data_IF_845493902695
#
_entry.id   IF_845493902695
#
_cell.length_a   1.000
_cell.length_b   1.000
_cell.length_c   1.000
_cell.angle_alpha   90.00
_cell.angle_beta   90.00
_cell.angle_gamma   90.00
#
_symmetry.space_group_name_H-M   'P 1'
#
loop_
_entity.id
_entity.type
_entity.pdbx_description
1 polymer ?
#
# COMPACT_ATOMS: atom_id res chain seq x y z
N UNK A 1 40.06 65.99 1.29
CA UNK A 1 40.14 64.29 1.99
C UNK A 1 39.72 63.22 0.41
N UNK A 2 40.58 62.60 -0.12
CA UNK A 2 40.41 62.06 -1.01
C UNK A 2 39.63 60.74 -0.53
N UNK A 3 38.85 60.13 -1.34
CA UNK A 3 38.94 58.75 -1.05
C UNK A 3 39.58 57.69 -1.38
N UNK A 4 39.66 56.53 -0.88
CA UNK A 4 40.89 55.33 -1.79
C UNK A 4 39.92 54.91 -2.65
N UNK A 5 40.67 54.51 -3.93
CA UNK A 5 39.88 53.95 -4.82
C UNK A 5 39.95 52.44 -4.09
N UNK A 6 38.32 52.19 -4.49
CA UNK A 6 38.30 50.79 -4.66
C UNK A 6 38.75 49.78 -5.96
N UNK A 7 39.78 48.57 -5.75
CA UNK A 7 40.41 48.29 -6.72
C UNK A 7 39.70 46.65 -6.85
N UNK A 8 39.26 46.81 -8.46
CA UNK A 8 38.34 45.81 -8.88
C UNK A 8 39.12 44.19 -9.07
N UNK A 9 40.41 44.70 -8.79
CA UNK A 9 40.82 43.30 -8.38
C UNK A 9 40.61 42.23 -7.08
N UNK A 10 40.01 43.22 -5.88
CA UNK A 10 39.56 42.88 -4.24
C UNK A 10 38.57 42.27 -4.80
N UNK A 11 37.28 43.03 -5.44
CA UNK A 11 35.76 42.60 -5.88
C UNK A 11 35.93 41.00 -6.69
N UNK A 12 36.70 40.91 -7.43
CA UNK A 12 36.92 39.86 -8.55
C UNK A 12 37.66 38.69 -7.51
N UNK A 13 38.07 38.56 -6.42
CA UNK A 13 38.45 37.56 -5.70
C UNK A 13 37.93 37.43 -4.50
N UNK A 14 36.59 38.38 -4.04
CA UNK A 14 35.57 38.13 -3.35
C UNK A 14 34.44 37.22 -4.00
N UNK A 15 34.12 37.65 -5.79
CA UNK A 15 32.95 36.96 -6.45
C UNK A 15 33.94 35.52 -6.55
N UNK A 16 34.89 35.05 -6.40
CA UNK A 16 35.49 33.59 -6.08
C UNK A 16 35.72 32.94 -5.64
N UNK A 17 35.61 33.97 -4.16
CA UNK A 17 34.91 33.01 -3.04
C UNK A 17 33.29 32.51 -2.57
N UNK A 18 33.40 33.74 -3.23
CA UNK A 18 31.69 33.64 -2.84
C UNK A 18 31.10 32.36 -4.00
N UNK A 19 31.86 32.40 -5.02
CA UNK A 19 31.31 31.23 -5.68
C UNK A 19 31.43 30.05 -5.47
N UNK A 20 33.22 29.75 -5.02
CA UNK A 20 33.45 28.29 -4.10
C UNK A 20 32.16 28.20 -3.27
N UNK A 21 32.14 29.37 -1.98
CA UNK A 21 31.62 28.58 -1.20
C UNK A 21 30.12 27.96 -1.51
N UNK A 22 29.24 28.63 -2.46
CA UNK A 22 28.28 28.74 -3.15
C UNK A 22 28.94 27.34 -3.99
N UNK A 23 29.21 26.74 -4.33
CA UNK A 23 30.08 25.29 -5.01
C UNK A 23 29.52 24.38 -4.24
N UNK A 24 30.39 24.84 -2.89
CA UNK A 24 31.12 23.64 -1.65
C UNK A 24 29.41 23.22 -1.07
N UNK A 25 28.66 24.64 -0.90
CA UNK A 25 27.08 24.01 -0.62
C UNK A 25 26.10 23.38 -1.33
N UNK A 26 26.44 23.63 -2.94
CA UNK A 26 25.69 22.95 -3.88
C UNK A 26 25.87 20.95 -3.47
N UNK A 27 27.52 20.91 -3.72
CA UNK A 27 28.07 19.98 -3.23
C UNK A 27 27.61 19.18 -1.93
N UNK A 28 27.42 19.65 -0.99
CA UNK A 28 26.97 19.15 0.35
C UNK A 28 25.70 18.54 0.07
N UNK A 29 24.50 19.62 -0.85
CA UNK A 29 23.17 19.58 -0.90
C UNK A 29 22.74 18.05 -1.42
N UNK A 30 23.86 18.33 -2.73
CA UNK A 30 23.59 17.01 -3.74
C UNK A 30 24.03 15.33 -2.84
N UNK A 31 24.79 15.94 -2.15
CA UNK A 31 25.58 14.77 -1.10
C UNK A 31 24.28 14.16 -0.12
N UNK A 32 23.57 15.40 0.53
CA UNK A 32 22.51 15.04 1.35
C UNK A 32 21.38 14.41 0.46
N UNK A 33 21.36 14.76 -0.74
CA UNK A 33 19.47 14.17 -1.53
C UNK A 33 20.26 12.73 -1.99
N UNK A 34 21.50 12.79 -2.55
CA UNK A 34 21.59 11.49 -2.63
C UNK A 34 21.77 10.08 -1.44
N UNK A 35 22.15 11.05 -0.27
CA UNK A 35 21.84 9.82 0.74
C UNK A 35 20.49 9.75 1.25
N UNK A 36 19.67 10.77 1.11
CA UNK A 36 18.30 10.36 1.71
C UNK A 36 17.38 9.67 0.58
N UNK A 37 18.12 9.99 -1.25
CA UNK A 37 17.48 8.65 -1.85
C UNK A 37 18.01 7.12 -1.57
N UNK A 38 18.78 7.29 -1.11
CA UNK A 38 19.78 5.80 -0.90
C UNK A 38 19.10 5.13 0.17
N UNK A 39 18.66 5.70 1.06
CA UNK A 39 18.28 5.37 2.82
C UNK A 39 16.77 4.84 2.32
N UNK A 40 15.75 5.72 1.29
CA UNK A 40 14.31 5.44 0.81
C UNK A 40 14.38 4.75 0.09
N UNK A 41 15.17 4.32 -1.20
CA UNK A 41 15.85 3.19 -2.07
C UNK A 41 15.64 2.04 -0.91
N UNK A 42 16.37 1.84 -0.18
CA UNK A 42 16.72 0.61 0.59
C UNK A 42 15.75 0.19 1.06
N UNK A 43 14.47 1.13 2.36
CA UNK A 43 13.76 0.95 2.91
C UNK A 43 12.45 0.37 2.02
N UNK A 44 12.51 1.40 0.73
CA UNK A 44 11.60 0.66 -0.06
C UNK A 44 11.60 -0.99 -0.81
N UNK A 45 12.92 -0.92 -1.02
CA UNK A 45 13.80 -2.67 -1.01
C UNK A 45 13.05 -3.46 0.34
N UNK A 46 13.18 -3.11 1.41
CA UNK A 46 12.54 -3.90 2.54
C UNK A 46 11.54 -4.33 2.53
N UNK A 47 10.51 -3.22 2.50
CA UNK A 47 9.40 -3.41 2.48
C UNK A 47 8.73 -4.47 1.39
N UNK A 48 9.27 -4.01 0.07
CA UNK A 48 8.95 -4.81 -0.92
C UNK A 48 9.47 -6.29 -1.10
N UNK A 49 10.40 -6.89 -0.49
CA UNK A 49 10.73 -8.16 0.09
C UNK A 49 9.54 -8.61 1.12
N UNK A 50 9.37 -7.55 2.28
CA UNK A 50 8.24 -8.31 3.07
C UNK A 50 7.05 -8.70 2.63
N UNK A 51 6.30 -7.74 1.79
CA UNK A 51 5.12 -7.70 0.61
C UNK A 51 5.13 -8.99 -0.63
N UNK A 52 6.45 -9.06 -0.71
CA UNK A 52 6.21 -10.57 -1.47
C UNK A 52 6.59 -11.88 -0.40
N UNK A 53 7.26 -11.41 0.48
CA UNK A 53 6.92 -13.06 1.28
C UNK A 53 5.83 -13.61 2.17
N UNK A 54 4.84 -12.09 2.13
CA UNK A 54 3.34 -12.18 2.57
C UNK A 54 2.50 -13.21 1.27
N UNK A 55 2.82 -12.29 0.31
CA UNK A 55 1.95 -12.76 -0.86
C UNK A 55 2.55 -14.16 -1.42
N UNK A 56 3.54 -14.51 -0.61
CA UNK A 56 4.12 -16.53 -0.87
C UNK A 56 3.09 -16.69 0.20
N UNK A 57 3.01 -16.40 1.23
CA UNK A 57 3.05 -17.02 2.60
C UNK A 57 1.20 -17.38 2.43
N UNK A 58 0.88 -16.16 1.65
CA UNK A 58 -0.68 -16.03 1.45
C UNK A 58 -1.07 -17.57 -0.06
N UNK A 59 0.08 -17.75 -0.94
CA UNK A 59 -0.42 -18.52 -1.85
C UNK A 59 0.24 -20.38 -1.32
N UNK A 60 1.02 -20.23 -0.40
CA UNK A 60 0.64 -21.32 0.08
C UNK A 60 -0.55 -21.86 0.92
N UNK A 61 -0.93 -21.11 2.21
CA UNK A 61 -1.86 -21.26 2.87
C UNK A 61 -2.97 -21.53 1.53
N UNK A 62 -3.26 -20.86 0.44
CA UNK A 62 -4.30 -21.42 -0.44
C UNK A 62 -3.92 -22.27 -1.35
N UNK A 63 -2.86 -23.20 -1.52
CA UNK A 63 -2.45 -24.47 -1.92
C UNK A 63 -2.78 -25.36 -0.77
N UNK A 64 -2.85 -24.96 0.32
CA UNK A 64 -2.94 -25.96 1.58
C UNK A 64 -4.55 -26.31 1.45
N UNK A 65 -4.89 -25.02 1.16
CA UNK A 65 -6.23 -25.31 2.02
C UNK A 65 -7.48 -26.18 0.41
N UNK A 66 -6.51 -25.45 -0.69
CA UNK A 66 -7.20 -26.57 -2.00
C UNK A 66 -7.19 -27.84 -2.04
N UNK A 67 -5.75 -28.55 -1.37
CA UNK A 67 -5.46 -29.64 -0.97
C UNK A 67 -6.66 -30.24 0.03
N UNK A 68 -6.79 -29.24 1.11
CA UNK A 68 -7.83 -30.11 2.34
C UNK A 68 -9.14 -30.15 1.78
N UNK A 69 -9.92 -28.84 0.98
CA UNK A 69 -11.22 -29.31 0.04
C UNK A 69 -11.21 -30.41 -0.82
N UNK A 70 -9.97 -30.74 -1.69
CA UNK A 70 -9.78 -32.31 -2.47
C UNK A 70 -10.05 -33.09 -1.47
N UNK A 71 -9.39 -33.22 -0.81
CA UNK A 71 -9.54 -34.28 0.24
C UNK A 71 -10.66 -34.76 0.84
N UNK A 72 -11.53 -33.89 1.63
CA UNK A 72 -12.70 -33.79 2.03
C UNK A 72 -13.86 -33.91 0.45
N UNK A 73 -13.35 -32.87 -0.75
CA UNK A 73 -14.32 -34.07 -2.02
C UNK A 73 -14.32 -35.13 -2.05
N UNK A 74 -13.34 -36.09 -2.06
CA UNK A 74 -13.04 -37.43 -2.45
C UNK A 74 -13.58 -37.80 -0.98
N UNK A 75 -14.39 -37.87 0.01
CA UNK A 75 -14.83 -38.10 0.75
C UNK A 75 -16.01 -37.95 0.18
N UNK A 76 -17.03 -39.14 -0.17
CA UNK A 76 -18.01 -39.19 -1.12
C UNK A 76 -19.60 -38.45 0.14
N UNK A 77 -20.58 -37.94 -0.82
CA UNK A 77 -21.59 -36.87 0.17
C UNK A 77 -22.79 -38.00 1.01
N UNK A 78 -22.32 -36.82 2.68
CA UNK A 78 -22.74 -37.78 3.69
C UNK A 78 -24.45 -36.41 3.56
N UNK A 79 -25.27 -37.17 3.79
CA UNK A 79 -26.74 -37.04 3.45
C UNK A 79 -27.38 -35.46 4.09
N UNK A 80 -27.64 -35.07 3.09
CA UNK A 80 -28.46 -33.33 3.77
C UNK A 80 -29.53 -33.60 4.59
N UNK A 81 -29.69 -33.22 5.91
CA UNK A 81 -31.28 -32.94 6.36
C UNK A 81 -31.68 -31.89 6.21
N UNK A 82 -32.93 -31.99 5.11
CA UNK A 82 -33.67 -31.30 5.03
C UNK A 82 -34.32 -29.92 5.88
N UNK A 83 -33.32 -28.70 5.80
CA UNK A 83 -33.56 -27.76 6.78
C UNK A 83 -34.83 -26.42 6.26
N UNK A 84 -35.98 -26.53 6.48
CA UNK A 84 -37.21 -25.43 5.94
C UNK A 84 -36.57 -23.91 6.78
N UNK A 85 -36.95 -22.92 5.62
CA UNK A 85 -37.20 -21.73 6.27
C UNK A 85 -36.37 -20.74 6.02
N UNK A 86 -36.54 -19.10 5.61
CA UNK A 86 -35.95 -18.32 5.85
C UNK A 86 -35.73 -17.40 4.49
N UNK A 87 -36.69 -16.64 4.60
CA UNK A 87 -37.26 -15.20 3.79
C UNK A 87 -36.13 -14.11 3.42
N UNK A 88 -35.99 -14.67 1.80
CA UNK A 88 -35.24 -13.92 0.88
C UNK A 88 -35.68 -12.57 0.76
N UNK A 89 -35.15 -11.57 1.55
CA UNK A 89 -35.31 -9.81 1.54
C UNK A 89 -34.71 -9.61 0.32
N UNK A 90 -35.20 -9.42 -0.99
CA UNK A 90 -34.37 -8.78 -2.34
C UNK A 90 -33.83 -7.37 -1.73
N UNK A 91 -32.58 -7.61 -1.28
CA UNK A 91 -31.81 -6.27 -1.24
C UNK A 91 -31.00 -5.90 -2.78
N UNK A 92 -31.07 -4.90 -3.00
CA UNK A 92 -30.66 -3.93 -4.51
C UNK A 92 -29.07 -4.83 -4.36
N UNK A 93 -28.51 -4.68 -5.69
CA UNK A 93 -27.87 -5.04 -5.96
C UNK A 93 -26.35 -4.26 -5.80
N UNK A 94 -25.97 -4.55 -4.88
CA UNK A 94 -25.26 -4.23 -3.68
C UNK A 94 -23.73 -3.53 -5.03
N UNK A 95 -23.13 -2.32 -5.12
CA UNK A 95 -22.47 -1.84 -5.94
C UNK A 95 -20.59 -2.98 -5.58
N UNK A 96 -20.95 -3.23 -4.35
CA UNK A 96 -19.87 -4.32 -3.78
C UNK A 96 -19.94 -5.56 -4.10
N UNK A 97 -20.69 -5.97 -4.97
CA UNK A 97 -21.09 -7.27 -5.54
C UNK A 97 -19.85 -8.04 -6.36
N UNK A 98 -19.25 -9.15 -5.30
CA UNK A 98 -18.19 -9.93 -5.66
C UNK A 98 -16.80 -9.33 -5.52
N UNK A 99 -16.90 -8.10 -4.40
CA UNK A 99 -15.72 -7.92 -3.35
C UNK A 99 -16.25 -9.31 -2.36
N UNK A 100 -15.00 -9.23 -1.55
CA UNK A 100 -14.56 -10.35 -0.51
C UNK A 100 -13.86 -9.97 0.21
N UNK A 101 -13.97 -9.83 2.27
CA UNK A 101 -12.36 -9.55 2.53
C UNK A 101 -11.74 -10.71 2.82
N UNK A 102 -10.77 -10.85 2.27
CA UNK A 102 -9.90 -12.01 2.42
C UNK A 102 -9.20 -12.04 3.71
N UNK A 103 -8.46 -10.73 3.96
CA UNK A 103 -7.44 -10.56 4.98
C UNK A 103 -7.92 -8.53 5.57
N UNK A 104 -7.45 -9.01 7.02
CA UNK A 104 -7.34 -7.40 7.47
C UNK A 104 -6.24 -7.48 8.40
N UNK A 105 -5.27 -6.66 8.21
CA UNK A 105 -4.15 -6.38 9.00
C UNK A 105 -3.84 -5.26 9.10
N UNK A 106 -3.65 -4.32 10.41
CA UNK A 106 -3.44 -3.42 10.88
C UNK A 106 -3.19 -2.19 9.71
N UNK A 107 -4.91 -1.87 10.05
CA UNK A 107 -4.96 -0.78 8.35
C UNK A 107 -5.15 -0.84 7.50
N UNK A 108 -4.87 -2.45 7.02
CA UNK A 108 -4.70 -2.89 5.43
C UNK A 108 -5.45 -4.16 5.28
N UNK A 109 -6.52 -4.12 4.28
CA UNK A 109 -7.80 -4.69 4.05
C UNK A 109 -7.04 -5.55 2.40
N UNK A 110 -7.02 -6.72 2.63
CA UNK A 110 -7.27 -7.51 1.10
C UNK A 110 -8.32 -8.06 0.75
N UNK A 111 -8.87 -7.42 -0.29
CA UNK A 111 -9.95 -7.44 -0.98
C UNK A 111 -10.10 -8.23 -2.37
N UNK A 112 -10.89 -9.09 -2.19
CA UNK A 112 -10.61 -10.12 -3.74
C UNK A 112 -12.26 -9.54 -4.46
N UNK A 113 -11.50 -8.93 -5.62
CA UNK A 113 -12.24 -8.43 -6.87
C UNK A 113 -11.85 -8.67 -8.03
N UNK A 114 -12.82 -8.92 -8.69
CA UNK A 114 -12.94 -9.80 -10.40
C UNK A 114 -11.57 -10.62 -10.30
N UNK A 115 -11.88 -11.52 -9.86
CA UNK A 115 -10.65 -13.05 -9.93
C UNK A 115 -9.32 -11.89 -9.28
N UNK A 116 -9.25 -11.07 -8.87
CA UNK A 116 -7.64 -10.34 -8.61
C UNK A 116 -7.89 -10.24 -6.82
N UNK A 117 -6.49 -10.13 -6.31
CA UNK A 117 -6.61 -9.37 -4.86
C UNK A 117 -6.06 -8.63 -4.86
N UNK A 118 -6.67 -7.49 -4.25
CA UNK A 118 -5.92 -5.90 -3.92
C UNK A 118 -5.81 -5.90 -2.27
N UNK A 119 -4.76 -5.10 -2.05
CA UNK A 119 -4.51 -4.54 -0.54
C UNK A 119 -4.77 -3.41 -0.80
N UNK A 120 -6.08 -3.09 -0.12
CA UNK A 120 -6.22 -1.81 0.09
C UNK A 120 -6.13 -1.05 1.66
N UNK A 121 -5.64 0.13 1.42
CA UNK A 121 -5.65 1.07 3.20
C UNK A 121 -6.80 2.15 2.73
N UNK A 122 -6.85 2.79 4.32
CA UNK A 122 -7.92 3.71 4.65
C UNK A 122 -7.87 4.86 3.41
N UNK A 123 -8.41 5.52 2.41
CA UNK A 123 -8.24 6.18 1.70
C UNK A 123 -7.93 6.40 0.13
N UNK A 124 -7.90 4.38 0.06
CA UNK A 124 -7.38 3.79 -1.21
C UNK A 124 -8.66 3.73 -1.88
N UNK A 125 -8.76 3.62 -3.15
CA UNK A 125 -9.28 3.64 -4.51
C UNK A 125 -9.55 2.13 -4.73
N UNK A 126 -10.70 1.38 -5.25
CA UNK A 126 -10.78 0.46 -5.39
C UNK A 126 -11.84 0.54 -6.90
N UNK A 127 -11.46 0.15 -7.53
CA UNK A 127 -12.46 0.85 -9.11
C UNK A 127 -12.56 2.51 -8.42
N UNK A 128 -14.46 2.67 -8.84
CA UNK A 128 -15.38 3.46 -8.19
C UNK A 128 -15.57 3.56 -6.94
N UNK A 129 -14.89 3.19 -6.00
CA UNK A 129 -15.34 2.86 -4.29
C UNK A 129 -14.10 2.91 -3.55
N UNK A 130 -13.88 4.12 -3.12
CA UNK A 130 -13.24 4.71 -1.64
C UNK A 130 -13.22 3.71 -0.71
N UNK A 131 -12.14 3.39 0.11
CA UNK A 131 -12.20 2.77 1.56
C UNK A 131 -12.19 4.01 2.63
N UNK A 132 -12.83 4.38 3.32
CA UNK A 132 -13.14 5.17 4.06
C UNK A 132 -12.78 4.54 5.57
N UNK A 133 -12.74 3.60 5.42
CA UNK A 133 -12.54 3.18 7.14
C UNK A 133 -12.21 1.29 7.44
N UNK A 134 -10.76 1.13 7.90
CA UNK A 134 -10.51 -0.52 7.75
C UNK A 134 -10.66 -1.04 9.61
N UNK A 135 -11.88 -1.79 10.08
CA UNK A 135 -12.19 -2.27 11.41
C UNK A 135 -11.56 -4.00 11.31
N UNK A 136 -10.57 -4.00 11.63
CA UNK A 136 -9.59 -5.38 11.69
C UNK A 136 -10.43 -5.95 13.21
N UNK A 137 -10.76 -5.29 14.24
CA UNK A 137 -11.56 -6.22 15.11
C UNK A 137 -12.57 -7.04 14.69
N UNK A 138 -13.75 -6.54 14.02
CA UNK A 138 -14.98 -6.82 13.28
C UNK A 138 -14.61 -7.43 11.73
N UNK A 139 -13.25 -7.63 11.22
CA UNK A 139 -12.59 -7.81 9.54
C UNK A 139 -14.16 -6.78 8.78
N UNK A 140 -14.03 -5.90 9.02
CA UNK A 140 -15.67 -5.05 8.22
C UNK A 140 -14.73 -4.11 7.42
N UNK A 141 -14.78 -3.53 6.42
CA UNK A 141 -13.96 -2.40 5.15
C UNK A 141 -15.09 -1.67 5.05
N UNK A 142 -15.45 0.13 5.82
CA UNK A 142 -16.38 0.78 5.33
C UNK A 142 -15.57 1.24 4.44
N UNK A 143 -16.69 1.66 3.13
CA UNK A 143 -16.63 2.17 1.41
C UNK A 143 -17.79 3.19 1.66
N UNK A 144 -17.16 3.36 0.44
CA UNK A 144 -17.88 5.40 -0.41
C UNK A 144 -19.45 4.13 -0.45
N UNK A 145 -19.03 3.14 -1.04
CA UNK A 145 -19.98 2.14 -1.15
C UNK A 145 -21.00 1.47 -0.73
N UNK A 146 -20.47 1.44 0.46
CA UNK A 146 -21.08 0.57 2.15
C UNK A 146 -20.23 -0.44 2.79
N UNK A 147 -20.77 -0.97 3.66
CA UNK A 147 -20.03 -1.40 4.57
C UNK A 147 -19.63 -3.31 3.91
N UNK A 148 -18.46 -3.81 3.41
CA UNK A 148 -17.95 -4.99 3.48
C UNK A 148 -17.55 -5.79 4.63
N UNK A 149 -18.32 -7.18 4.72
CA UNK A 149 -18.03 -7.92 5.36
C UNK A 149 -17.65 -9.34 5.51
#
# INVERSE_FOLDING_TARGET
MSAPPVTPQADMQQLARDLKAELDRRDEEIRRTLTMLKESITTLGDTIRKDEAWAQETRQLLDETRKQVHALQMQGPLQIPTGNNGQSTKTPPSRLQGMQIMSVEKGMAWIRWQGSAWAVREGDRLGNITITRIEPSSRSVITSAGTLR
#
